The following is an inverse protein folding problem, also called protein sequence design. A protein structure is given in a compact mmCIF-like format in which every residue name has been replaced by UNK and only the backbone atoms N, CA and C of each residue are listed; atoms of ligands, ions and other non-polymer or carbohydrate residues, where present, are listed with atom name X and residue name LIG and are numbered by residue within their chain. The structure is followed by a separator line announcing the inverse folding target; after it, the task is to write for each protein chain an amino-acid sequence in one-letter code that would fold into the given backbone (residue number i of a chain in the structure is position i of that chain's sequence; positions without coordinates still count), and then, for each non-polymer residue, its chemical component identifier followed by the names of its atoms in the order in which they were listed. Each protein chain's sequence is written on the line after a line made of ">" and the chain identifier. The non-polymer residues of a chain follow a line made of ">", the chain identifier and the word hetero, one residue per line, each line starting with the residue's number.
data_IF_738099334477
#
_entry.id   IF_738099334477
#
_cell.length_a   1.000
_cell.length_b   1.000
_cell.length_c   1.000
_cell.angle_alpha   90.00
_cell.angle_beta   90.00
_cell.angle_gamma   90.00
#
_symmetry.space_group_name_H-M   'P 1'
#
loop_
_entity.id
_entity.type
_entity.pdbx_description
1 polymer ?
#
# COMPACT_ATOMS: atom_id res chain seq x y z
N UNK A 1 -4.46 40.67 32.11
CA UNK A 1 -4.47 40.65 30.81
C UNK A 1 -5.30 42.05 30.90
N UNK A 2 -5.63 43.11 29.61
CA UNK A 2 -5.80 43.96 29.44
C UNK A 2 -7.36 43.52 28.78
N UNK A 3 -8.36 44.48 29.54
CA UNK A 3 -9.85 44.15 29.20
C UNK A 3 -10.11 43.83 27.71
N UNK A 4 -10.08 44.15 26.85
CA UNK A 4 -9.80 44.10 25.60
C UNK A 4 -9.28 43.22 24.52
N UNK A 5 -7.76 42.93 25.56
CA UNK A 5 -7.83 41.27 25.14
C UNK A 5 -8.46 40.25 26.00
N UNK A 6 -9.12 40.33 26.77
CA UNK A 6 -9.80 39.33 27.62
C UNK A 6 -11.42 39.44 26.58
N UNK A 7 -11.86 40.45 26.14
CA UNK A 7 -12.88 40.13 24.97
C UNK A 7 -12.79 39.22 24.02
N UNK A 8 -11.64 40.08 23.19
CA UNK A 8 -10.93 39.19 22.21
C UNK A 8 -11.14 37.68 22.30
N UNK A 9 -10.59 37.28 23.37
CA UNK A 9 -10.34 35.52 23.80
C UNK A 9 -11.77 34.94 24.73
N UNK A 10 -12.41 35.44 24.74
CA UNK A 10 -13.35 35.10 25.40
C UNK A 10 -14.62 34.91 23.48
N UNK A 11 -14.46 35.76 22.45
CA UNK A 11 -14.71 35.89 21.58
C UNK A 11 -13.92 34.29 20.66
N UNK A 12 -12.82 34.00 20.28
CA UNK A 12 -11.73 33.14 20.21
C UNK A 12 -12.33 31.66 21.05
N UNK A 13 -12.47 31.70 22.29
CA UNK A 13 -12.99 30.79 22.37
C UNK A 13 -14.13 30.33 22.43
N UNK A 14 -15.39 31.07 21.65
CA UNK A 14 -16.45 30.48 20.97
C UNK A 14 -16.65 30.09 19.81
N UNK A 15 -15.02 30.15 19.37
CA UNK A 15 -14.44 29.86 17.78
C UNK A 15 -14.05 28.35 17.86
N UNK A 16 -13.24 28.21 18.94
CA UNK A 16 -12.72 27.14 19.38
C UNK A 16 -11.53 27.31 18.25
N UNK A 17 -10.98 28.49 18.51
CA UNK A 17 -9.76 28.78 17.86
C UNK A 17 -8.89 28.77 19.22
N UNK A 18 -9.18 29.31 19.99
CA UNK A 18 -7.80 29.49 21.32
C UNK A 18 -6.96 28.53 21.84
N UNK A 19 -5.77 28.79 22.02
CA UNK A 19 -4.77 27.50 22.31
C UNK A 19 -5.07 27.45 23.95
N UNK A 20 -5.03 26.35 24.33
CA UNK A 20 -5.03 25.86 25.97
C UNK A 20 -3.93 27.14 26.90
N UNK A 21 -3.20 27.27 26.23
CA UNK A 21 -1.96 28.16 27.21
C UNK A 21 -2.77 29.77 27.35
N UNK A 22 -3.16 30.20 26.59
CA UNK A 22 -4.45 31.39 26.32
C UNK A 22 -5.93 30.80 27.18
N UNK A 23 -6.10 30.06 27.44
CA UNK A 23 -7.51 30.04 28.23
C UNK A 23 -6.94 29.84 29.51
N UNK A 24 -6.02 28.95 29.80
CA UNK A 24 -5.88 29.27 31.48
C UNK A 24 -5.37 30.75 31.85
N UNK A 25 -4.85 31.73 31.16
CA UNK A 25 -4.72 33.17 31.04
C UNK A 25 -6.25 34.06 31.03
N UNK A 26 -7.22 33.70 30.41
CA UNK A 26 -8.15 33.86 30.18
C UNK A 26 -9.24 33.54 31.59
N UNK A 27 -8.99 32.45 32.42
CA UNK A 27 -9.94 31.99 32.79
C UNK A 27 -9.26 32.36 34.64
N UNK A 28 -8.23 32.91 34.64
CA UNK A 28 -6.97 33.69 35.56
C UNK A 28 -7.75 34.90 35.59
N UNK A 29 -7.98 35.86 34.36
CA UNK A 29 -8.36 36.94 34.37
C UNK A 29 -10.10 37.02 34.83
N UNK A 30 -10.73 36.33 34.28
CA UNK A 30 -12.59 35.78 34.61
C UNK A 30 -12.35 36.07 36.21
N UNK A 31 -11.58 35.43 37.00
CA UNK A 31 -11.42 35.46 38.32
C UNK A 31 -11.15 37.13 39.18
N UNK A 32 -10.52 37.61 38.61
CA UNK A 32 -10.35 39.05 38.96
C UNK A 32 -11.54 40.27 38.42
N UNK A 33 -11.85 40.08 37.18
CA UNK A 33 -12.11 41.07 36.45
C UNK A 33 -14.10 40.57 36.23
N UNK A 34 -14.72 41.03 37.65
CA UNK A 34 -16.17 41.34 36.92
C UNK A 34 -17.14 41.48 35.81
N UNK A 35 -16.24 42.29 34.76
CA UNK A 35 -16.99 42.99 34.37
C UNK A 35 -16.29 42.04 32.81
N UNK A 36 -15.33 41.56 32.71
CA UNK A 36 -15.40 40.39 31.66
C UNK A 36 -15.95 38.71 31.66
N UNK A 37 -16.11 38.46 33.18
CA UNK A 37 -17.00 37.77 33.45
C UNK A 37 -18.47 37.85 33.34
N UNK A 38 -19.24 38.91 33.01
CA UNK A 38 -20.49 39.33 32.89
C UNK A 38 -20.33 38.97 31.27
N UNK A 39 -19.47 39.87 30.67
CA UNK A 39 -19.23 39.46 29.17
C UNK A 39 -19.29 38.02 28.85
N UNK A 40 -18.28 37.20 29.68
CA UNK A 40 -18.09 35.94 29.38
C UNK A 40 -19.59 35.31 29.26
N UNK A 41 -20.37 35.44 30.71
CA UNK A 41 -22.03 34.74 30.88
C UNK A 41 -22.67 35.41 30.11
N UNK A 42 -23.00 36.42 29.42
CA UNK A 42 -24.03 37.16 28.68
C UNK A 42 -23.67 36.07 26.93
N UNK A 43 -22.58 35.95 26.72
CA UNK A 43 -22.18 35.19 25.38
C UNK A 43 -22.27 34.09 25.54
N UNK A 44 -22.60 33.13 26.75
CA UNK A 44 -22.35 31.65 26.87
C UNK A 44 -23.94 31.85 26.72
N UNK A 45 -24.98 32.67 27.49
CA UNK A 45 -26.02 32.65 27.32
C UNK A 45 -26.53 32.93 26.00
N UNK A 46 -25.82 33.61 25.19
CA UNK A 46 -26.42 33.59 23.90
C UNK A 46 -26.19 32.36 23.34
N UNK A 47 -24.91 32.21 23.23
CA UNK A 47 -24.80 30.39 22.57
C UNK A 47 -25.71 29.48 22.67
N UNK A 48 -26.18 29.31 23.84
CA UNK A 48 -27.45 28.63 24.33
C UNK A 48 -28.31 28.71 23.88
N UNK A 49 -29.10 29.77 23.71
CA UNK A 49 -29.94 30.17 23.08
C UNK A 49 -30.04 30.06 21.80
N UNK A 50 -28.96 30.48 20.95
CA UNK A 50 -28.79 30.30 19.50
C UNK A 50 -28.98 28.60 19.08
N UNK A 51 -28.23 28.12 19.65
CA UNK A 51 -28.18 26.04 19.67
C UNK A 51 -29.23 25.40 20.42
N UNK A 52 -30.46 26.23 21.08
CA UNK A 52 -31.55 25.48 21.27
C UNK A 52 -33.04 26.13 19.90
N UNK A 53 -32.74 26.35 18.94
CA UNK A 53 -33.52 26.96 18.24
C UNK A 53 -33.12 25.74 17.05
N UNK A 54 -32.26 24.65 16.78
CA UNK A 54 -31.85 24.39 16.41
C UNK A 54 -32.67 22.82 15.62
N UNK A 55 -33.75 23.06 15.00
CA UNK A 55 -34.55 21.92 14.22
C UNK A 55 -34.68 22.22 13.26
N UNK A 56 -33.67 22.27 12.14
CA UNK A 56 -33.36 22.93 10.82
C UNK A 56 -33.45 21.33 9.97
N UNK A 57 -34.88 21.35 9.41
CA UNK A 57 -34.73 20.10 8.53
C UNK A 57 -34.08 20.14 7.44
N UNK A 58 -32.55 18.72 7.19
CA UNK A 58 -31.80 18.99 6.35
C UNK A 58 -32.18 18.24 5.54
N UNK A 59 -31.82 18.64 4.40
CA UNK A 59 -32.28 17.60 2.69
C UNK A 59 -31.98 15.86 3.11
N UNK A 60 -33.28 15.05 2.61
CA UNK A 60 -32.82 13.61 2.78
C UNK A 60 -31.11 13.17 2.36
N UNK A 61 -31.05 13.63 0.88
CA UNK A 61 -30.08 13.70 0.14
C UNK A 61 -28.22 13.96 0.72
N UNK A 62 -28.28 14.65 1.92
CA UNK A 62 -27.69 15.45 2.28
C UNK A 62 -26.58 14.17 3.47
N UNK A 63 -27.36 13.48 4.08
CA UNK A 63 -26.61 12.08 4.51
C UNK A 63 -26.27 11.34 3.55
N UNK A 64 -26.23 10.72 3.13
CA UNK A 64 -25.61 9.89 1.75
C UNK A 64 -24.87 10.68 1.37
N UNK A 65 -24.73 12.02 0.81
CA UNK A 65 -23.39 12.41 0.44
C UNK A 65 -22.57 12.78 0.75
N UNK A 66 -22.50 13.05 2.87
CA UNK A 66 -21.76 12.72 3.93
C UNK A 66 -21.21 11.89 3.58
N UNK A 67 -21.82 10.35 4.01
CA UNK A 67 -21.35 9.23 4.04
C UNK A 67 -20.50 8.65 3.42
N UNK A 68 -20.93 8.91 1.59
CA UNK A 68 -20.10 8.93 0.81
C UNK A 68 -18.85 9.05 -0.02
N UNK A 69 -18.57 10.68 1.02
CA UNK A 69 -17.40 11.09 1.16
C UNK A 69 -16.33 11.04 2.39
N UNK A 70 -17.14 10.22 3.15
CA UNK A 70 -15.93 10.07 4.12
C UNK A 70 -14.66 9.45 3.51
N UNK A 71 -13.62 9.71 4.35
CA UNK A 71 -12.38 8.87 3.82
C UNK A 71 -12.35 7.37 4.06
N UNK A 72 -12.65 6.81 3.23
CA UNK A 72 -12.34 5.26 3.27
C UNK A 72 -11.18 4.64 4.27
N UNK A 73 -11.99 4.27 5.14
CA UNK A 73 -10.44 3.59 6.31
C UNK A 73 -9.75 2.68 4.96
N UNK A 74 -8.48 2.89 5.06
CA UNK A 74 -7.43 2.22 4.22
C UNK A 74 -7.92 1.16 4.34
N UNK A 75 -8.29 -0.09 3.66
CA UNK A 75 -8.39 -1.23 4.02
C UNK A 75 -7.04 -1.81 3.79
N UNK A 76 -6.07 -2.23 5.16
CA UNK A 76 -5.13 -2.54 5.44
C UNK A 76 -5.09 -3.71 4.04
N UNK A 77 -4.77 -3.75 3.24
CA UNK A 77 -4.29 -4.69 2.13
C UNK A 77 -3.48 -5.75 3.03
N UNK A 78 -4.15 -6.67 3.04
CA UNK A 78 -3.40 -7.94 3.79
C UNK A 78 -1.87 -8.25 3.15
N UNK A 79 -1.10 -7.97 3.53
CA UNK A 79 -0.25 -8.80 3.57
C UNK A 79 0.32 -10.17 3.03
N UNK A 80 -0.87 -10.52 4.15
CA UNK A 80 -0.85 -12.38 3.68
C UNK A 80 -1.00 -12.40 2.05
N UNK A 81 -2.32 -11.95 1.88
CA UNK A 81 -2.74 -12.30 0.48
C UNK A 81 -1.11 -12.01 -0.96
N UNK A 82 0.16 -11.10 -0.21
CA UNK A 82 1.37 -10.96 -1.05
C UNK A 82 1.84 -12.14 -0.22
N UNK A 83 2.12 -12.68 1.18
CA UNK A 83 2.89 -13.65 1.33
C UNK A 83 2.68 -15.44 0.45
N UNK A 84 0.89 -15.53 -0.02
CA UNK A 84 0.56 -16.28 -0.51
C UNK A 84 1.09 -16.57 -1.83
N UNK A 85 1.05 -15.22 -2.51
CA UNK A 85 1.61 -15.10 -3.84
C UNK A 85 3.30 -15.64 -4.04
N UNK A 86 3.97 -15.31 -3.02
CA UNK A 86 5.16 -16.06 -2.71
C UNK A 86 5.53 -17.27 -2.62
N UNK A 87 4.27 -17.87 -1.76
CA UNK A 87 4.56 -19.24 -1.60
C UNK A 87 4.36 -20.16 -2.95
N UNK A 88 3.06 -19.55 -3.73
CA UNK A 88 3.32 -20.34 -4.97
C UNK A 88 3.93 -20.53 -6.17
N UNK A 89 4.86 -18.98 -6.32
CA UNK A 89 5.68 -18.87 -6.92
C UNK A 89 6.82 -19.53 -6.91
N UNK A 90 7.03 -20.02 -5.38
CA UNK A 90 8.55 -20.84 -4.89
C UNK A 90 8.46 -22.24 -4.85
N UNK A 91 7.05 -22.51 -4.86
CA UNK A 91 7.04 -24.28 -4.93
C UNK A 91 6.85 -24.51 -6.64
N UNK A 92 6.63 -23.53 -7.78
CA UNK A 92 6.12 -24.13 -9.09
C UNK A 92 7.85 -23.88 -9.29
N UNK A 93 8.66 -23.19 -9.10
CA UNK A 93 10.64 -23.03 -9.11
C UNK A 93 10.50 -24.45 -8.70
N UNK A 94 10.13 -25.04 -7.62
CA UNK A 94 10.46 -26.41 -6.84
C UNK A 94 10.10 -27.51 -7.45
N UNK A 95 8.89 -27.50 -8.45
CA UNK A 95 8.48 -28.33 -9.01
C UNK A 95 9.08 -28.64 -10.10
N UNK A 96 9.18 -27.76 -11.08
CA UNK A 96 10.44 -27.45 -12.17
C UNK A 96 11.61 -27.80 -12.11
N UNK A 97 12.41 -27.53 -11.03
CA UNK A 97 13.87 -27.93 -10.86
C UNK A 97 13.59 -29.50 -10.77
N UNK A 98 12.86 -30.24 -9.54
CA UNK A 98 12.64 -31.57 -9.12
C UNK A 98 12.53 -32.01 -10.09
N UNK A 99 11.40 -31.95 -11.03
CA UNK A 99 10.89 -32.92 -12.31
C UNK A 99 12.40 -32.85 -13.65
N UNK A 100 12.86 -31.75 -13.89
CA UNK A 100 14.18 -31.68 -14.69
C UNK A 100 15.05 -32.33 -13.94
N UNK A 101 15.58 -32.42 -13.09
CA UNK A 101 16.47 -33.26 -12.50
C UNK A 101 16.50 -34.57 -12.32
N UNK A 102 15.06 -35.11 -12.02
CA UNK A 102 14.63 -36.80 -11.80
C UNK A 102 14.24 -37.50 -12.66
N UNK A 103 13.88 -36.34 -14.31
CA UNK A 103 14.17 -36.82 -16.10
C UNK A 103 15.58 -36.86 -16.24
N UNK A 104 16.22 -36.18 -15.76
CA UNK A 104 17.72 -36.02 -16.59
C UNK A 104 18.31 -37.14 -15.52
N UNK A 105 18.71 -37.67 -14.53
CA UNK A 105 18.92 -38.40 -14.25
C UNK A 105 18.50 -40.34 -14.68
N UNK A 106 17.44 -40.31 -15.03
CA UNK A 106 16.40 -41.23 -16.03
C UNK A 106 17.07 -41.64 -16.81
N UNK A 107 17.30 -40.29 -18.17
CA UNK A 107 18.05 -40.26 -19.13
C UNK A 107 19.43 -40.50 -18.80
N UNK A 108 19.77 -40.17 -18.34
CA UNK A 108 21.57 -40.17 -18.05
C UNK A 108 21.63 -41.67 -18.00
N UNK A 109 21.19 -42.33 -17.00
CA UNK A 109 21.58 -43.92 -16.77
C UNK A 109 20.72 -44.76 -17.76
N UNK A 110 20.06 -44.38 -18.44
CA UNK A 110 19.24 -45.13 -19.72
C UNK A 110 20.44 -44.76 -20.75
N UNK A 111 21.15 -43.32 -21.02
CA UNK A 111 22.04 -43.50 -22.21
C UNK A 111 23.93 -44.01 -21.68
N UNK A 112 23.62 -44.38 -20.02
CA UNK A 112 25.16 -45.23 -19.88
C UNK A 112 25.30 -46.40 -20.03
N UNK A 113 24.32 -47.28 -20.89
CA UNK A 113 24.11 -48.46 -21.08
C UNK A 113 24.55 -48.39 -22.99
N UNK A 114 24.57 -47.48 -23.34
CA UNK A 114 24.98 -46.93 -24.67
C UNK A 114 26.54 -46.43 -25.25
N UNK A 115 26.95 -46.47 -23.55
CA UNK A 115 28.65 -45.84 -23.58
C UNK A 115 29.41 -47.34 -23.93
N UNK A 116 29.26 -47.98 -23.77
CA UNK A 116 30.12 -49.38 -24.04
C UNK A 116 30.48 -50.18 -24.89
N UNK A 117 29.46 -49.87 -26.13
CA UNK A 117 29.96 -50.09 -27.33
C UNK A 117 30.56 -49.62 -28.38
N UNK A 118 31.28 -48.74 -28.24
CA UNK A 118 32.46 -48.23 -29.35
C UNK A 118 33.65 -48.21 -29.11
N UNK A 119 33.79 -50.02 -29.04
CA UNK A 119 34.85 -50.47 -29.01
C UNK A 119 34.87 -51.48 -30.06
N UNK A 120 35.15 -51.23 -31.15
CA UNK A 120 35.24 -52.14 -32.78
C UNK A 120 34.24 -51.91 -34.11
N UNK A 121 34.94 -50.86 -34.42
CA UNK A 121 35.48 -50.94 -36.49
C UNK A 121 36.28 -49.39 -36.51
N UNK A 122 37.36 -49.36 -36.96
CA UNK A 122 38.39 -48.73 -37.40
C UNK A 122 38.35 -48.76 -38.85
N UNK A 123 37.60 -48.32 -39.39
CA UNK A 123 37.05 -48.20 -40.90
C UNK A 123 38.44 -47.10 -41.66
N UNK A 124 39.10 -48.15 -41.89
CA UNK A 124 40.48 -48.00 -42.85
C UNK A 124 40.28 -46.94 -44.11
N UNK A 125 39.99 -46.13 -43.86
CA UNK A 125 39.83 -45.17 -45.10
C UNK A 125 41.25 -44.67 -46.46
N UNK A 126 40.92 -46.16 -46.80
CA UNK A 126 41.79 -46.07 -48.11
C UNK A 126 41.57 -45.02 -48.78
N UNK A 127 42.52 -44.07 -49.19
CA UNK A 127 42.68 -42.73 -49.90
C UNK A 127 43.41 -43.52 -51.23
N UNK A 128 43.28 -44.47 -51.71
CA UNK A 128 43.97 -44.23 -53.51
C UNK A 128 43.20 -45.29 -54.39
N UNK A 129 43.51 -44.68 -55.41
CA UNK A 129 42.70 -45.52 -56.27
C UNK A 129 41.29 -45.46 -56.90
N UNK A 130 40.69 -44.62 -57.73
CA UNK A 130 40.16 -44.89 -59.01
C UNK A 130 39.66 -43.43 -59.91
N UNK A 131 40.54 -43.23 -60.64
CA UNK A 131 40.18 -42.57 -62.28
C UNK A 131 39.23 -42.33 -62.75
N UNK A 132 38.97 -41.30 -63.11
CA UNK A 132 37.67 -41.26 -64.15
C UNK A 132 37.83 -39.66 -64.78
N UNK A 133 38.75 -40.05 -66.33
CA UNK A 133 38.79 -39.12 -66.89
C UNK A 133 37.43 -38.39 -67.56
N UNK A 134 37.80 -37.22 -67.52
CA UNK A 134 36.38 -36.19 -68.46
C UNK A 134 37.47 -35.26 -69.09
N UNK A 135 37.28 -35.35 -70.50
CA UNK A 135 37.89 -34.39 -71.88
C UNK A 135 36.90 -33.78 -71.67
N UNK A 136 37.40 -32.08 -72.37
CA UNK A 136 37.11 -31.20 -72.47
C UNK A 136 37.69 -30.44 -73.47
N UNK A 137 37.23 -30.74 -75.12
CA UNK A 137 37.43 -30.10 -76.32
C UNK A 137 37.67 -28.22 -75.54
N UNK A 138 38.64 -27.66 -76.36
CA UNK A 138 38.73 -26.84 -77.35
C UNK A 138 40.23 -26.26 -77.86
#
# INVERSE_FOLDING_TARGET
>A
MRCKTAERYISLKLDGELSAKLVSKLDEHLMKCSSCKEIHRQTALLTENLTAIQDVEYPAWLHHRIMNNLPKKAERQSTWRVSLAYATFSLMIFFSVFAGVGLGKKAYTDNSDYAQIEQEDYLQLSFGDNSIWEVYDE
#
